data_IF_571541665101
#
_entry.id   IF_571541665101
#
_cell.length_a   1.000
_cell.length_b   1.000
_cell.length_c   1.000
_cell.angle_alpha   90.00
_cell.angle_beta   90.00
_cell.angle_gamma   90.00
#
_symmetry.space_group_name_H-M   'P 1'
#
loop_
_entity.id
_entity.type
_entity.pdbx_description
1 polymer ?
#
# COMPACT_ATOMS: atom_id res chain seq x y z
N UNK A 1 25.59 -2.96 -19.10
CA UNK A 1 25.48 -3.68 -18.48
C UNK A 1 24.92 -4.92 -18.91
N UNK A 2 25.66 -5.84 -17.62
CA UNK A 2 25.77 -7.19 -18.44
C UNK A 2 24.40 -8.10 -17.86
N UNK A 3 24.01 -8.95 -19.04
CA UNK A 3 23.10 -9.92 -18.67
C UNK A 3 23.39 -11.22 -18.41
N UNK A 4 23.43 -12.09 -17.48
CA UNK A 4 23.33 -13.30 -17.08
C UNK A 4 22.18 -14.16 -16.86
N UNK A 5 22.15 -15.43 -17.45
CA UNK A 5 21.51 -16.31 -17.61
C UNK A 5 21.25 -17.03 -16.18
N UNK A 6 20.69 -18.55 -15.96
CA UNK A 6 20.62 -18.82 -14.48
C UNK A 6 21.71 -19.93 -14.49
N UNK A 7 22.71 -20.16 -15.22
CA UNK A 7 23.75 -21.01 -15.51
C UNK A 7 25.06 -20.24 -15.12
N UNK A 8 25.37 -18.98 -16.06
CA UNK A 8 26.28 -18.06 -15.77
C UNK A 8 26.19 -17.30 -13.85
N UNK A 9 24.60 -17.68 -13.84
CA UNK A 9 24.77 -16.72 -12.26
C UNK A 9 25.35 -17.97 -11.10
N UNK A 10 25.22 -19.15 -11.61
CA UNK A 10 25.33 -20.19 -10.59
C UNK A 10 27.04 -20.74 -10.89
N UNK A 11 27.80 -20.10 -11.88
CA UNK A 11 29.43 -20.51 -12.07
C UNK A 11 29.56 -19.26 -11.30
N UNK A 12 28.73 -18.41 -10.99
CA UNK A 12 29.77 -16.99 -10.86
C UNK A 12 29.54 -17.03 -9.06
N UNK A 13 28.66 -17.31 -8.73
CA UNK A 13 27.78 -17.46 -7.01
C UNK A 13 28.48 -18.26 -6.22
N UNK A 14 29.49 -18.25 -5.20
CA UNK A 14 29.73 -19.08 -4.67
C UNK A 14 28.91 -19.73 -3.34
N UNK A 15 28.53 -21.09 -3.84
CA UNK A 15 27.79 -21.72 -2.32
C UNK A 15 25.81 -21.70 -3.45
N UNK A 16 26.34 -21.38 -4.50
CA UNK A 16 24.97 -21.83 -5.11
C UNK A 16 24.89 -22.90 -6.10
N UNK A 17 25.03 -24.08 -5.30
CA UNK A 17 25.33 -25.17 -6.40
C UNK A 17 24.35 -25.74 -7.54
N UNK A 18 23.14 -25.52 -7.69
CA UNK A 18 22.28 -25.58 -8.53
C UNK A 18 21.32 -24.39 -9.08
N UNK A 19 21.15 -24.76 -11.21
CA UNK A 19 20.28 -23.77 -11.40
C UNK A 19 19.04 -24.50 -10.60
N UNK A 20 18.29 -24.95 -10.14
CA UNK A 20 17.66 -25.36 -9.41
C UNK A 20 17.05 -24.81 -7.80
N UNK A 21 18.54 -24.45 -7.56
CA UNK A 21 18.37 -23.95 -6.32
C UNK A 21 18.30 -22.05 -6.35
N UNK A 22 18.93 -21.99 -7.64
CA UNK A 22 18.91 -20.68 -8.01
C UNK A 22 17.30 -19.81 -8.39
N UNK A 23 16.78 -20.89 -9.25
CA UNK A 23 15.14 -20.80 -9.10
C UNK A 23 14.16 -21.02 -8.34
N UNK A 24 14.19 -21.63 -7.33
CA UNK A 24 13.56 -21.53 -6.20
C UNK A 24 13.94 -20.38 -5.14
N UNK A 25 15.38 -20.04 -5.46
CA UNK A 25 15.32 -18.29 -4.39
C UNK A 25 14.97 -17.36 -4.94
N UNK A 26 15.09 -17.20 -6.25
CA UNK A 26 14.16 -16.47 -7.26
C UNK A 26 13.05 -16.27 -6.65
N UNK A 27 12.33 -17.41 -6.73
CA UNK A 27 10.48 -17.75 -6.21
C UNK A 27 10.58 -17.19 -4.90
N UNK A 28 11.71 -17.82 -4.03
CA UNK A 28 11.10 -17.01 -2.79
C UNK A 28 11.42 -15.64 -2.60
N UNK A 29 12.88 -14.81 -2.98
CA UNK A 29 12.71 -13.38 -3.30
C UNK A 29 11.69 -12.80 -4.01
N UNK A 30 11.01 -12.75 -4.65
CA UNK A 30 9.86 -12.09 -5.54
C UNK A 30 8.75 -12.20 -4.60
N UNK A 31 8.63 -13.68 -3.86
CA UNK A 31 7.51 -13.61 -3.01
C UNK A 31 7.76 -12.88 -1.23
N UNK A 32 8.55 -13.04 -1.23
CA UNK A 32 9.58 -11.86 0.03
C UNK A 32 9.20 -10.56 0.48
N UNK A 33 9.45 -9.98 -1.24
CA UNK A 33 10.30 -8.71 -1.23
C UNK A 33 9.35 -8.30 -2.46
N UNK A 34 8.85 -9.09 -3.47
CA UNK A 34 8.15 -8.11 -4.35
C UNK A 34 8.91 -7.92 -4.93
N UNK A 35 10.49 -7.79 -5.24
CA UNK A 35 11.43 -7.87 -6.46
C UNK A 35 10.97 -8.68 -7.56
N UNK A 36 10.98 -8.08 -8.45
CA UNK A 36 10.76 -8.29 -10.15
C UNK A 36 11.85 -8.47 -10.98
N UNK A 37 12.47 -9.52 -11.48
CA UNK A 37 13.46 -10.35 -12.46
C UNK A 37 13.34 -9.80 -13.43
N UNK A 38 14.32 -9.62 -14.46
CA UNK A 38 14.15 -9.11 -15.79
C UNK A 38 13.82 -10.59 -16.12
N UNK A 39 12.35 -10.27 -17.44
CA UNK A 39 12.29 -11.69 -18.28
C UNK A 39 12.16 -11.42 -19.68
N UNK A 40 12.78 -12.30 -20.34
CA UNK A 40 13.14 -11.95 -21.78
C UNK A 40 12.31 -13.70 -22.32
N UNK A 41 12.01 -13.17 -23.62
CA UNK A 41 11.42 -14.57 -24.34
C UNK A 41 11.97 -14.95 -25.49
N UNK A 42 13.02 -16.35 -25.42
CA UNK A 42 13.44 -17.09 -26.42
C UNK A 42 12.89 -17.41 -27.46
N UNK A 43 12.67 -17.20 -28.43
CA UNK A 43 12.25 -18.47 -29.30
C UNK A 43 12.64 -19.65 -29.30
N UNK A 44 12.33 -20.73 -29.31
CA UNK A 44 12.10 -22.38 -28.90
C UNK A 44 11.73 -23.10 -30.14
N UNK A 45 10.47 -22.91 -30.59
CA UNK A 45 10.55 -23.31 -31.87
C UNK A 45 10.04 -22.46 -33.02
N UNK A 46 8.95 -23.04 -34.15
CA UNK A 46 8.40 -21.98 -35.17
C UNK A 46 7.58 -21.05 -34.20
N UNK A 47 6.18 -21.13 -33.72
CA UNK A 47 5.58 -20.61 -33.33
C UNK A 47 5.84 -20.89 -31.52
N UNK A 48 6.87 -20.84 -31.03
CA UNK A 48 6.86 -21.39 -29.26
C UNK A 48 8.08 -20.20 -28.81
N UNK A 49 7.74 -19.76 -27.82
CA UNK A 49 8.33 -18.62 -27.19
C UNK A 49 8.91 -19.56 -25.75
N UNK A 50 9.83 -19.73 -24.68
CA UNK A 50 9.84 -19.95 -23.71
C UNK A 50 10.73 -18.66 -22.69
N UNK A 51 9.67 -18.88 -21.57
CA UNK A 51 10.20 -17.77 -20.87
C UNK A 51 11.87 -17.79 -19.82
N UNK A 52 12.91 -16.74 -20.56
CA UNK A 52 13.72 -17.22 -19.95
C UNK A 52 14.11 -16.38 -18.94
N UNK A 53 14.84 -16.29 -17.60
CA UNK A 53 15.06 -14.71 -16.38
C UNK A 53 16.36 -14.21 -17.13
N UNK A 54 16.77 -12.75 -17.00
CA UNK A 54 18.22 -12.39 -17.14
C UNK A 54 18.35 -11.61 -15.66
N UNK A 55 19.83 -11.54 -15.02
CA UNK A 55 20.58 -11.04 -13.93
C UNK A 55 21.16 -10.22 -14.29
N UNK A 56 21.24 -9.18 -13.46
CA UNK A 56 22.27 -8.08 -13.74
C UNK A 56 23.45 -8.16 -12.89
N UNK A 57 24.20 -7.35 -12.87
CA UNK A 57 25.81 -7.39 -12.07
C UNK A 57 25.09 -6.98 -10.66
N UNK A 58 23.94 -6.31 -10.03
CA UNK A 58 23.64 -5.96 -8.98
C UNK A 58 23.21 -6.78 -8.57
N UNK A 59 22.10 -7.80 -9.21
CA UNK A 59 21.73 -9.51 -9.05
C UNK A 59 22.74 -9.97 -8.64
N UNK A 60 23.48 -10.14 -9.01
CA UNK A 60 24.74 -11.35 -8.63
C UNK A 60 25.54 -11.27 -7.24
N UNK A 61 25.48 -9.95 -7.08
CA UNK A 61 26.09 -9.12 -5.76
C UNK A 61 25.23 -9.55 -4.76
N UNK A 62 23.66 -9.36 -5.08
CA UNK A 62 22.87 -9.42 -4.04
C UNK A 62 22.59 -11.03 -3.77
N UNK A 63 22.54 -12.00 -5.38
CA UNK A 63 22.92 -13.61 -4.79
C UNK A 63 24.14 -14.02 -3.98
N UNK A 64 25.20 -13.49 -4.15
CA UNK A 64 26.66 -13.53 -3.19
C UNK A 64 25.84 -13.42 -1.63
N UNK A 65 26.11 -11.67 -1.27
CA UNK A 65 25.66 -11.51 -0.54
C UNK A 65 24.77 -12.32 0.51
N UNK A 66 23.07 -13.21 -0.19
CA UNK A 66 22.16 -13.99 0.74
C UNK A 66 23.29 -15.85 0.70
N UNK A 67 23.91 -15.48 -0.28
CA UNK A 67 24.80 -16.88 0.11
C UNK A 67 25.72 -17.03 1.51
N UNK A 68 26.27 -16.04 1.21
CA UNK A 68 27.13 -15.74 2.17
C UNK A 68 26.31 -16.08 3.68
N UNK A 69 25.29 -14.78 4.07
CA UNK A 69 24.64 -14.72 5.26
C UNK A 69 23.47 -16.28 5.05
N UNK A 70 23.43 -17.14 4.54
CA UNK A 70 22.60 -17.84 4.34
C UNK A 70 22.57 -18.77 5.78
N UNK A 71 24.16 -19.34 5.58
CA UNK A 71 25.26 -20.27 6.79
C UNK A 71 24.57 -19.87 7.99
N UNK A 72 24.38 -18.34 8.72
CA UNK A 72 24.30 -17.83 9.51
C UNK A 72 22.90 -17.79 10.01
N UNK A 73 22.24 -17.39 8.97
CA UNK A 73 20.68 -16.84 9.33
C UNK A 73 19.63 -17.64 9.10
N UNK A 74 20.05 -18.32 7.88
CA UNK A 74 18.69 -19.28 7.14
C UNK A 74 18.13 -18.28 6.16
N UNK A 75 17.68 -19.24 4.80
CA UNK A 75 17.75 -18.60 3.46
C UNK A 75 16.74 -17.35 3.59
N UNK A 76 16.05 -17.81 4.33
CA UNK A 76 14.49 -16.67 4.55
C UNK A 76 14.89 -14.84 5.40
N UNK A 77 15.86 -14.93 6.58
CA UNK A 77 15.87 -13.89 7.14
C UNK A 77 17.47 -13.45 6.21
N UNK A 78 18.27 -14.29 5.34
CA UNK A 78 19.22 -13.86 4.86
C UNK A 78 18.50 -13.21 3.59
N UNK A 79 18.18 -13.68 3.16
CA UNK A 79 16.92 -12.93 1.64
C UNK A 79 16.59 -11.63 2.26
N UNK A 80 15.43 -11.58 3.10
CA UNK A 80 15.59 -10.00 3.76
C UNK A 80 16.47 -9.20 4.06
N UNK A 81 17.54 -9.36 4.55
CA UNK A 81 18.52 -8.61 5.10
C UNK A 81 19.27 -8.03 3.84
N UNK A 82 19.44 -8.56 2.73
CA UNK A 82 19.84 -8.17 1.96
C UNK A 82 19.13 -7.56 1.10
N UNK A 83 17.62 -8.34 0.75
CA UNK A 83 16.67 -7.69 -0.17
C UNK A 83 15.72 -6.75 0.36
N UNK A 84 15.64 -6.79 1.64
CA UNK A 84 14.59 -5.75 2.42
C UNK A 84 15.09 -4.82 2.63
N UNK A 85 16.69 -5.00 2.75
CA UNK A 85 17.14 -3.58 2.53
C UNK A 85 16.72 -2.31 1.91
N UNK A 86 16.87 -2.83 0.60
CA UNK A 86 16.86 -2.21 -0.71
C UNK A 86 15.29 -1.13 -0.83
N UNK A 87 14.25 -1.75 -0.03
CA UNK A 87 12.91 -0.73 0.01
C UNK A 87 13.26 -0.21 1.31
N UNK A 88 14.37 -0.17 2.24
CA UNK A 88 13.82 0.05 3.66
C UNK A 88 14.91 1.40 4.02
N UNK A 89 15.91 2.26 2.76
CA UNK A 89 16.72 3.18 3.59
C UNK A 89 16.42 4.37 2.46
N UNK A 90 14.81 4.38 1.80
CA UNK A 90 14.51 5.62 1.13
C UNK A 90 13.46 6.39 1.77
N UNK A 91 12.63 5.20 1.89
CA UNK A 91 11.05 5.73 2.92
C UNK A 91 10.64 4.98 3.95
N UNK A 92 11.08 4.53 4.86
CA UNK A 92 10.80 4.20 6.19
C UNK A 92 11.05 5.24 7.13
N UNK A 93 9.98 6.43 7.29
CA UNK A 93 9.90 6.95 8.75
C UNK A 93 10.17 6.07 10.17
N UNK A 94 10.97 6.10 10.65
CA UNK A 94 10.72 4.68 12.03
C UNK A 94 9.33 4.68 12.65
N UNK A 95 8.78 3.61 12.95
CA UNK A 95 7.73 3.47 13.34
C UNK A 95 7.18 4.67 13.80
N UNK A 96 7.54 5.02 15.11
CA UNK A 96 6.99 6.02 15.67
C UNK A 96 7.25 7.31 15.16
N UNK A 97 8.01 7.38 14.23
CA UNK A 97 7.49 8.89 13.27
C UNK A 97 6.26 8.86 12.65
N UNK A 98 5.77 7.18 11.87
CA UNK A 98 4.80 7.04 11.41
C UNK A 98 3.41 6.77 12.22
N UNK A 99 3.90 6.69 13.80
CA UNK A 99 2.96 6.56 14.68
C UNK A 99 2.78 8.03 15.36
N UNK A 100 3.27 8.86 15.26
CA UNK A 100 3.34 10.40 15.90
C UNK A 100 2.31 11.26 14.57
N UNK A 101 2.89 11.03 13.01
CA UNK A 101 2.12 11.51 12.22
C UNK A 101 0.26 10.71 11.70
N UNK A 102 0.18 9.51 12.62
CA UNK A 102 -0.80 9.30 12.39
C UNK A 102 -1.71 10.02 13.51
N UNK A 103 -1.03 9.94 14.69
CA UNK A 103 -1.98 10.56 15.51
C UNK A 103 -2.02 12.41 15.54
N UNK A 104 -1.18 12.82 15.05
CA UNK A 104 -1.52 14.14 14.30
C UNK A 104 -2.64 13.72 13.42
N UNK A 105 -2.57 13.62 12.70
CA UNK A 105 -3.77 13.69 11.50
C UNK A 105 -5.09 12.60 12.04
N UNK A 106 -5.17 11.69 13.66
CA UNK A 106 -6.02 11.68 13.98
C UNK A 106 -6.89 12.48 14.88
N UNK A 107 -6.09 13.27 15.31
CA UNK A 107 -6.23 14.57 16.21
C UNK A 107 -7.40 15.60 15.35
N UNK A 108 -7.21 15.99 13.95
CA UNK A 108 -7.23 16.95 12.91
C UNK A 108 -8.32 16.40 12.52
N UNK A 109 -8.68 14.99 12.36
CA UNK A 109 -10.09 13.87 11.86
C UNK A 109 -11.12 14.67 12.89
N UNK A 110 -10.74 14.04 14.37
CA UNK A 110 -11.14 14.13 15.41
C UNK A 110 -12.47 15.61 15.39
N UNK A 111 -11.07 16.40 15.32
CA UNK A 111 -11.85 17.94 16.04
C UNK A 111 -12.80 18.65 14.48
N UNK A 112 -12.00 18.37 13.37
CA UNK A 112 -12.95 18.77 12.39
C UNK A 112 -13.93 17.48 11.95
N UNK A 113 -14.56 16.86 12.74
CA UNK A 113 -15.50 16.35 12.69
C UNK A 113 -17.23 16.81 14.21
N UNK A 114 -15.65 16.71 15.29
CA UNK A 114 -16.36 17.48 16.17
C UNK A 114 -17.24 19.13 15.86
N UNK A 115 -16.42 19.95 15.25
CA UNK A 115 -16.85 21.44 14.64
C UNK A 115 -18.06 21.13 13.65
N UNK A 116 -17.86 20.28 12.87
CA UNK A 116 -18.93 19.88 11.87
C UNK A 116 -19.91 19.52 12.63
N UNK A 117 -20.44 18.60 13.28
CA UNK A 117 -21.28 18.18 14.67
C UNK A 117 -21.81 18.99 14.86
N UNK A 118 -20.85 19.83 15.59
CA UNK A 118 -21.57 21.68 16.41
C UNK A 118 -22.52 22.32 15.57
N UNK A 119 -21.87 22.74 14.33
CA UNK A 119 -22.45 23.69 13.49
C UNK A 119 -23.65 22.55 12.72
N UNK A 120 -23.87 21.28 12.37
CA UNK A 120 -25.29 20.31 12.06
C UNK A 120 -25.94 20.91 12.95
N UNK A 121 -25.84 20.82 14.60
CA UNK A 121 -26.71 21.12 15.68
C UNK A 121 -27.48 22.19 15.72
N UNK A 122 -26.70 23.35 15.67
CA UNK A 122 -26.74 24.55 15.36
C UNK A 122 -27.83 24.80 14.23
N UNK A 123 -27.81 23.86 13.06
CA UNK A 123 -28.58 24.67 11.35
C UNK A 123 -29.50 23.74 12.08
N UNK A 124 -29.69 22.43 12.45
CA UNK A 124 -30.95 21.78 13.06
C UNK A 124 -31.86 22.66 14.22
N UNK A 125 -31.49 23.46 15.26
CA UNK A 125 -31.99 24.10 15.84
C UNK A 125 -32.74 25.45 15.26
N UNK A 126 -31.76 26.06 14.43
CA UNK A 126 -32.24 26.93 13.62
C UNK A 126 -33.65 26.95 12.48
N UNK A 127 -33.72 25.65 11.91
CA UNK A 127 -34.59 25.27 11.61
C UNK A 127 -35.72 24.86 12.14
N UNK A 128 -35.65 23.97 12.83
CA UNK A 128 -36.80 24.17 13.83
C UNK A 128 -37.76 24.83 14.44
N UNK A 129 -36.95 25.81 14.67
CA UNK A 129 -37.88 27.39 14.98
C UNK A 129 -37.97 28.17 13.75
N UNK A 130 -37.56 27.63 12.99
CA UNK A 130 -38.05 28.43 11.76
C UNK A 130 -39.72 27.71 11.32
N UNK A 131 -39.81 26.08 11.35
CA UNK A 131 -40.97 25.23 11.23
C UNK A 131 -41.53 26.09 12.39
N UNK A 132 -41.26 26.00 13.38
CA UNK A 132 -42.33 26.09 14.37
C UNK A 132 -43.04 27.59 14.13
N UNK A 133 -42.54 28.34 13.93
CA UNK A 133 -43.20 29.39 13.79
C UNK A 133 -43.78 30.03 12.07
N UNK A 134 -43.55 29.16 11.16
CA UNK A 134 -44.55 29.11 10.22
C UNK A 134 -45.83 28.24 10.80
N UNK A 135 -45.64 27.17 10.91
CA UNK A 135 -47.07 26.28 11.40
C UNK A 135 -47.86 27.39 12.44
N UNK A 136 -47.62 27.90 13.47
CA UNK A 136 -48.08 29.19 13.98
C UNK A 136 -48.86 29.99 13.25
N UNK A 137 -47.96 30.91 11.92
CA UNK A 137 -48.46 31.59 11.37
C UNK A 137 -49.53 31.32 9.89
N UNK A 138 -49.37 29.76 9.74
CA UNK A 138 -50.34 28.99 8.76
C UNK A 138 -51.30 29.05 9.62
N UNK A 139 -51.53 28.60 10.34
CA UNK A 139 -52.61 28.26 11.82
C UNK A 139 -53.45 29.82 12.04
N UNK A 140 -52.68 30.83 12.19
CA UNK A 140 -53.27 32.01 12.53
C UNK A 140 -53.69 32.02 11.02
N UNK A 141 -53.41 32.00 9.81
CA UNK A 141 -54.22 32.00 8.69
C UNK A 141 -55.06 31.39 8.57
N UNK A 142 -55.30 30.26 8.56
CA UNK A 142 -56.84 29.21 8.42
C UNK A 142 -57.30 29.95 9.57
N UNK A 143 -57.45 29.95 10.67
CA UNK A 143 -58.05 30.53 11.89
C UNK A 143 -58.51 31.81 11.10
N UNK A 144 -58.23 33.11 10.74
CA UNK A 144 -58.70 34.52 10.08
C UNK A 144 -59.96 33.80 9.08
N UNK A 145 -58.97 33.02 8.16
CA UNK A 145 -60.07 32.81 6.79
C UNK A 145 -61.53 32.11 7.53
N UNK A 146 -61.57 31.03 8.31
CA UNK A 146 -62.85 30.13 8.88
C UNK A 146 -63.59 31.24 9.14
N UNK A 147 -63.01 32.56 10.22
CA UNK A 147 -63.52 33.12 10.41
C UNK A 147 -64.41 34.39 10.09
N UNK A 148 -63.73 34.68 8.50
CA UNK A 148 -64.29 35.56 7.35
C UNK A 148 -65.88 34.66 6.72
N UNK A 149 -65.76 33.55 6.52
CA UNK A 149 -66.49 32.75 5.80
C UNK A 149 -67.62 32.08 6.82
N UNK A 150 -67.34 32.32 8.22
CA UNK A 150 -69.03 32.57 9.12
C UNK A 150 -69.84 33.28 9.59
N UNK A 151 -69.52 34.32 8.47
CA UNK A 151 -70.39 36.26 8.71
C UNK A 151 -71.61 36.00 7.54
#
# INVERSE_FOLDING_TARGET
>A
MNEYDYQEVVDRVDGLNSVSTLKKWRLKIESLTGTQFKESRVRTGRKSYSKIYLFTDDDLAYFQAVADKKSSLGLERAILSVYGSSKGKDHQKPIRELVDELEVSFMEIQEDYQRNLTELKQKLEVLLVRIQNLEKETGDKTSKRIGFFKR
#
